data_IF_765602901847
#
_entry.id   IF_765602901847
#
_cell.length_a   1.000
_cell.length_b   1.000
_cell.length_c   1.000
_cell.angle_alpha   90.00
_cell.angle_beta   90.00
_cell.angle_gamma   90.00
#
_symmetry.space_group_name_H-M   'P 1'
#
loop_
_entity.id
_entity.type
_entity.pdbx_description
1 polymer ?
#
# COMPACT_ATOMS: atom_id res chain seq x y z
N UNK A 1 5.36 -14.12 -9.55
CA UNK A 1 5.23 -13.27 -10.81
C UNK A 1 3.46 -13.68 -10.75
N UNK A 2 2.53 -12.30 -11.19
CA UNK A 2 1.31 -13.06 -10.80
C UNK A 2 0.78 -12.82 -12.34
N UNK A 3 -0.35 -13.85 -12.68
CA UNK A 3 -1.28 -13.43 -14.18
C UNK A 3 -0.98 -11.94 -14.34
N UNK A 4 -1.48 -11.20 -13.28
CA UNK A 4 -1.49 -9.45 -13.52
C UNK A 4 0.21 -8.74 -14.04
N UNK A 5 0.73 -9.43 -13.77
CA UNK A 5 1.98 -8.63 -13.57
C UNK A 5 2.40 -9.19 -15.31
N UNK A 6 2.48 -10.26 -15.58
CA UNK A 6 2.65 -10.91 -17.10
C UNK A 6 1.44 -9.97 -18.13
N UNK A 7 0.68 -9.72 -17.65
CA UNK A 7 -0.21 -9.04 -18.48
C UNK A 7 0.15 -7.51 -18.50
N UNK A 8 0.12 -7.03 -17.62
CA UNK A 8 0.83 -5.76 -17.41
C UNK A 8 2.48 -5.28 -18.21
N UNK A 9 3.29 -6.36 -18.00
CA UNK A 9 4.34 -6.43 -18.74
C UNK A 9 4.23 -6.37 -20.39
N UNK A 10 3.33 -7.19 -20.76
CA UNK A 10 3.15 -7.68 -22.29
C UNK A 10 2.12 -6.26 -22.55
N UNK A 11 1.27 -5.99 -22.12
CA UNK A 11 0.62 -4.23 -22.61
C UNK A 11 1.89 -3.23 -22.65
N UNK A 12 2.82 -2.95 -21.31
CA UNK A 12 4.07 -2.06 -21.70
C UNK A 12 4.83 -2.38 -22.92
N UNK A 13 5.33 -4.00 -23.24
CA UNK A 13 6.25 -4.03 -24.51
C UNK A 13 5.33 -4.04 -25.59
N UNK A 14 3.79 -4.14 -26.03
CA UNK A 14 2.94 -3.84 -26.97
C UNK A 14 3.18 -2.10 -27.24
N UNK A 15 2.58 -1.18 -25.71
CA UNK A 15 2.96 0.06 -26.02
C UNK A 15 3.93 0.71 -26.41
N UNK A 16 5.07 0.16 -26.38
CA UNK A 16 6.60 0.79 -26.87
C UNK A 16 6.38 0.58 -27.74
N UNK A 17 6.35 -1.03 -28.11
CA UNK A 17 6.11 -1.48 -30.13
C UNK A 17 5.29 -0.32 -30.78
N UNK A 18 4.50 0.01 -30.12
CA UNK A 18 3.06 0.81 -30.75
C UNK A 18 3.66 2.20 -31.02
N UNK A 19 4.02 3.07 -30.02
CA UNK A 19 4.74 4.28 -29.80
C UNK A 19 6.25 4.23 -31.53
N UNK A 20 7.05 3.44 -31.14
CA UNK A 20 8.26 2.99 -32.10
C UNK A 20 7.40 2.94 -33.28
N UNK A 21 6.55 2.41 -33.94
CA UNK A 21 5.88 2.34 -35.34
C UNK A 21 4.92 3.15 -35.56
N UNK A 22 4.64 4.14 -34.81
CA UNK A 22 4.31 5.16 -34.64
C UNK A 22 5.11 6.33 -35.46
N UNK A 23 5.96 6.93 -35.06
CA UNK A 23 6.84 7.43 -34.84
C UNK A 23 7.98 7.20 -36.36
N UNK A 24 8.39 5.34 -36.59
CA UNK A 24 8.61 5.33 -37.95
C UNK A 24 7.83 5.35 -38.89
N UNK A 25 6.52 5.34 -38.90
CA UNK A 25 5.51 5.81 -39.91
C UNK A 25 5.46 7.69 -39.76
N UNK A 26 5.11 8.29 -38.84
CA UNK A 26 5.59 9.66 -39.09
C UNK A 26 6.63 10.41 -39.56
N UNK A 27 7.74 9.76 -39.37
CA UNK A 27 9.25 10.25 -40.09
C UNK A 27 8.69 9.40 -41.65
N UNK A 28 8.27 8.61 -41.77
CA UNK A 28 8.45 7.95 -43.42
C UNK A 28 7.03 8.69 -43.70
N UNK A 29 6.41 10.30 -43.43
CA UNK A 29 5.28 10.43 -44.26
C UNK A 29 4.43 10.09 -44.39
N UNK A 30 3.96 8.69 -43.38
CA UNK A 30 2.51 8.46 -43.82
C UNK A 30 1.39 8.61 -42.09
N UNK A 31 1.81 10.42 -41.89
CA UNK A 31 0.87 10.83 -40.78
C UNK A 31 -0.22 10.18 -40.08
N UNK A 32 -1.18 9.77 -41.31
CA UNK A 32 -2.38 9.16 -40.82
C UNK A 32 -2.46 7.87 -40.27
N UNK A 33 -1.83 7.49 -40.55
CA UNK A 33 -1.45 5.99 -40.24
C UNK A 33 -0.88 6.18 -38.44
N UNK A 34 0.46 7.20 -38.46
CA UNK A 34 0.74 6.50 -36.88
C UNK A 34 -0.64 7.27 -36.11
N UNK A 35 -1.10 8.53 -36.63
CA UNK A 35 -2.67 8.55 -35.99
C UNK A 35 -3.47 7.39 -35.49
N UNK A 36 -3.55 6.96 -36.44
CA UNK A 36 -4.42 6.01 -35.97
C UNK A 36 -3.93 4.19 -35.44
N UNK A 37 -2.46 4.39 -35.29
CA UNK A 37 -1.95 3.91 -34.08
C UNK A 37 -1.89 4.16 -33.06
N UNK A 38 -1.72 5.73 -32.67
CA UNK A 38 -2.09 6.08 -31.35
C UNK A 38 -3.01 6.17 -30.93
N UNK A 39 -4.53 5.93 -31.79
CA UNK A 39 -6.12 6.48 -31.19
C UNK A 39 -6.33 4.86 -30.90
N UNK A 40 -5.92 4.05 -31.42
CA UNK A 40 -5.60 2.63 -30.96
C UNK A 40 -5.19 2.11 -29.92
N UNK A 41 -3.72 2.92 -29.79
CA UNK A 41 -3.19 2.81 -28.30
C UNK A 41 -3.97 3.34 -27.03
N UNK A 42 -3.98 4.86 -27.48
CA UNK A 42 -5.12 5.36 -26.38
C UNK A 42 -6.27 4.85 -25.68
N UNK A 43 -7.17 4.14 -26.82
CA UNK A 43 -8.05 3.47 -26.46
C UNK A 43 -7.86 2.07 -26.08
N UNK A 44 -6.67 1.54 -26.19
CA UNK A 44 -6.37 0.56 -25.63
C UNK A 44 -5.68 0.65 -24.15
N UNK A 45 -4.77 1.63 -23.67
CA UNK A 45 -4.71 2.55 -22.40
C UNK A 45 -6.18 2.97 -21.46
N UNK A 46 -7.52 2.87 -22.20
CA UNK A 46 -8.43 3.93 -21.72
C UNK A 46 -9.27 1.91 -21.23
N UNK A 47 -9.12 1.28 -22.04
CA UNK A 47 -9.90 0.36 -21.46
C UNK A 47 -9.16 -0.47 -20.18
N UNK A 48 -7.54 -0.18 -20.33
CA UNK A 48 -7.18 -1.42 -19.43
C UNK A 48 -7.01 -0.54 -18.06
N UNK A 49 -7.43 1.05 -18.24
CA UNK A 49 -7.32 1.89 -16.66
C UNK A 49 -8.96 1.37 -16.27
N UNK A 50 -9.45 1.46 -16.84
CA UNK A 50 -11.08 0.94 -16.49
C UNK A 50 -10.92 -0.19 -16.02
N UNK A 51 -10.40 -1.17 -16.27
CA UNK A 51 -10.41 -2.59 -16.06
C UNK A 51 -9.68 -2.69 -14.78
N UNK A 52 -8.92 -1.94 -14.66
CA UNK A 52 -7.79 -1.60 -13.25
C UNK A 52 -8.87 -1.09 -12.16
N UNK A 53 -9.35 -0.20 -12.84
CA UNK A 53 -10.36 0.67 -11.62
C UNK A 53 -11.50 -0.60 -11.37
N UNK A 54 -12.04 -1.28 -12.22
CA UNK A 54 -13.54 -2.43 -11.92
C UNK A 54 -13.15 -3.52 -11.21
N UNK A 55 -11.49 -3.97 -11.02
CA UNK A 55 -11.17 -4.85 -10.41
C UNK A 55 -10.56 -4.04 -9.04
N UNK A 56 -10.31 -3.61 -9.03
CA UNK A 56 -9.82 -2.48 -7.88
C UNK A 56 -10.81 -2.66 -6.69
N UNK A 57 -11.73 -1.83 -7.31
CA UNK A 57 -13.32 -1.89 -6.75
C UNK A 57 -14.11 -3.14 -6.26
N UNK A 58 -14.00 -4.32 -7.33
CA UNK A 58 -14.72 -5.74 -6.76
C UNK A 58 -13.70 -6.42 -5.93
N UNK A 59 -12.54 -5.79 -5.85
CA UNK A 59 -11.40 -6.71 -4.76
C UNK A 59 -11.83 -6.55 -2.98
N UNK A 60 -12.20 -7.41 -2.57
CA UNK A 60 -12.52 -7.70 -0.77
C UNK A 60 -11.43 -7.06 -0.48
N UNK A 61 -11.51 -6.28 1.05
CA UNK A 61 -10.34 -5.85 1.97
C UNK A 61 -9.96 -7.34 2.59
N UNK A 62 -8.55 -6.93 2.63
CA UNK A 62 -8.10 -8.04 2.87
C UNK A 62 -7.56 -7.72 5.02
N UNK A 63 -8.11 -8.21 5.56
CA UNK A 63 -8.23 -8.18 6.85
C UNK A 63 -7.30 -9.46 7.43
N UNK A 64 -6.25 -8.97 8.34
CA UNK A 64 -5.61 -9.39 9.00
C UNK A 64 -5.58 -9.87 10.23
N UNK A 65 -5.05 -11.01 11.24
CA UNK A 65 -5.64 -10.71 12.45
C UNK A 65 -4.47 -10.63 13.14
N UNK A 66 -4.77 -10.08 14.53
CA UNK A 66 -4.04 -9.86 15.53
C UNK A 66 -2.65 -11.07 15.82
N UNK A 67 -1.21 -10.61 16.00
CA UNK A 67 -0.54 -11.76 15.49
C UNK A 67 0.32 -12.09 14.00
N UNK A 68 -0.58 -11.90 12.99
CA UNK A 68 -0.24 -12.32 11.74
C UNK A 68 1.12 -10.89 11.27
N UNK A 69 1.79 -11.94 10.65
CA UNK A 69 3.27 -11.12 10.03
C UNK A 69 2.49 -10.60 8.73
N UNK A 70 2.89 -8.97 8.80
CA UNK A 70 2.68 -7.98 7.69
C UNK A 70 4.03 -7.82 7.04
N UNK A 71 4.39 -8.56 6.28
CA UNK A 71 6.07 -8.14 5.91
C UNK A 71 6.00 -7.45 4.57
N UNK A 72 6.79 -6.42 3.97
CA UNK A 72 7.44 -5.87 3.11
C UNK A 72 9.00 -6.37 3.02
N UNK A 73 8.90 -6.97 1.66
CA UNK A 73 10.48 -8.00 1.70
C UNK A 73 10.53 -8.72 2.39
N UNK A 74 11.56 -8.50 3.64
CA UNK A 74 12.13 -9.38 4.18
C UNK A 74 12.04 -8.68 5.84
N UNK A 75 11.17 -7.40 5.67
CA UNK A 75 10.75 -6.47 6.85
C UNK A 75 9.40 -6.96 7.01
N UNK A 76 9.39 -7.12 8.49
CA UNK A 76 7.28 -7.55 8.97
C UNK A 76 7.62 -6.98 10.52
N UNK A 77 6.06 -6.61 10.23
CA UNK A 77 5.50 -5.96 11.47
C UNK A 77 4.40 -6.46 11.60
N UNK A 78 3.87 -6.83 13.33
CA UNK A 78 2.61 -7.51 13.80
C UNK A 78 2.68 -6.83 14.95
N UNK A 79 0.86 -6.87 15.40
CA UNK A 79 0.31 -6.33 16.14
C UNK A 79 0.01 -7.48 17.34
N UNK A 80 0.72 -7.32 18.36
CA UNK A 80 1.19 -7.98 19.19
C UNK A 80 -0.42 -8.34 20.66
N UNK A 81 -0.74 -6.81 20.43
CA UNK A 81 -2.07 -6.58 21.45
C UNK A 81 -2.25 -5.04 21.47
N UNK A 82 -3.35 -5.03 21.51
CA UNK A 82 -4.26 -3.39 21.99
C UNK A 82 -4.75 -3.36 23.29
N UNK A 83 -4.34 -2.40 23.76
CA UNK A 83 -4.65 -1.58 24.95
C UNK A 83 -5.84 -0.35 24.76
N UNK A 84 -7.04 -0.63 25.12
CA UNK A 84 -7.79 0.66 25.62
C UNK A 84 -7.58 1.34 26.38
N UNK A 85 -7.62 2.73 26.75
CA UNK A 85 -8.02 3.92 27.53
C UNK A 85 -8.67 4.61 27.84
N UNK A 86 -10.25 4.19 27.70
CA UNK A 86 -11.38 5.13 27.52
C UNK A 86 -11.22 6.56 28.35
N UNK A 87 -11.87 8.31 27.80
CA UNK A 87 -11.67 9.39 28.33
C UNK A 87 -12.96 10.26 28.16
N UNK A 88 -13.55 11.25 28.85
CA UNK A 88 -14.60 11.82 28.11
C UNK A 88 -14.70 12.02 26.91
N UNK A 89 -13.61 12.24 26.30
CA UNK A 89 -13.94 12.55 24.31
C UNK A 89 -13.99 11.88 23.42
N UNK A 90 -13.39 10.42 23.92
CA UNK A 90 -12.54 9.21 23.41
C UNK A 90 -12.10 8.22 23.87
N UNK A 91 -10.85 7.61 23.01
CA UNK A 91 -10.34 6.78 23.81
C UNK A 91 -8.43 6.56 23.22
N UNK A 92 -7.68 6.18 24.12
CA UNK A 92 -6.20 5.65 24.05
C UNK A 92 -6.00 4.83 23.39
N UNK A 93 -5.86 4.74 22.40
CA UNK A 93 -5.43 3.12 21.88
C UNK A 93 -4.07 2.69 22.07
N UNK A 94 -3.51 1.90 22.72
CA UNK A 94 -2.33 1.72 22.86
C UNK A 94 -2.00 0.27 21.75
N UNK A 95 -1.36 0.06 20.82
CA UNK A 95 -0.96 -1.00 20.27
C UNK A 95 0.15 -1.21 19.96
N UNK A 96 0.95 -2.52 21.04
CA UNK A 96 1.67 -3.20 20.89
C UNK A 96 2.37 -4.22 19.42
N UNK A 97 3.53 -3.62 19.16
CA UNK A 97 3.71 -4.44 17.77
C UNK A 97 5.44 -4.94 18.02
N UNK A 98 5.52 -5.65 17.22
CA UNK A 98 7.12 -6.93 17.00
C UNK A 98 7.70 -5.84 15.27
N UNK A 99 8.45 -5.83 15.35
CA UNK A 99 9.24 -5.28 14.37
C UNK A 99 10.55 -6.29 14.35
N UNK A 100 10.54 -7.36 13.29
CA UNK A 100 11.57 -8.20 12.86
C UNK A 100 11.79 -8.04 11.87
N UNK A 101 13.09 -9.04 11.36
CA UNK A 101 13.94 -9.54 10.19
C UNK A 101 13.26 -10.83 9.61
N UNK A 102 12.52 -11.33 8.54
CA UNK A 102 12.74 -12.72 7.96
C UNK A 102 13.88 -12.95 7.25
N UNK A 103 14.59 -11.36 6.83
CA UNK A 103 16.36 -11.64 6.19
C UNK A 103 16.77 -12.95 6.63
N UNK A 104 17.80 -13.69 5.64
CA UNK A 104 18.69 -14.82 6.17
C UNK A 104 19.81 -14.30 6.44
N UNK A 105 20.55 -13.24 5.85
CA UNK A 105 21.50 -12.90 5.47
C UNK A 105 22.04 -11.48 5.58
N UNK A 106 21.40 -10.38 5.22
CA UNK A 106 21.42 -8.44 5.15
C UNK A 106 20.56 -8.06 6.61
N UNK A 107 21.09 -7.13 6.97
CA UNK A 107 20.60 -6.61 7.77
C UNK A 107 19.20 -5.53 6.81
N UNK A 108 17.87 -5.66 7.34
CA UNK A 108 17.08 -4.39 6.46
C UNK A 108 16.41 -3.90 7.65
N UNK A 109 15.78 -2.69 7.27
CA UNK A 109 14.76 -1.68 7.71
C UNK A 109 13.93 -0.88 7.00
N UNK A 110 13.05 -0.69 6.93
CA UNK A 110 11.86 -0.21 6.08
C UNK A 110 11.91 1.24 6.16
N UNK A 111 12.72 1.99 5.74
CA UNK A 111 12.73 3.13 5.44
C UNK A 111 11.75 4.07 5.65
N UNK A 112 11.13 5.39 6.02
CA UNK A 112 9.92 5.88 6.08
C UNK A 112 8.61 4.83 6.68
N UNK A 113 9.32 4.30 6.96
CA UNK A 113 7.91 3.29 8.01
C UNK A 113 6.98 4.02 8.35
N UNK A 114 5.84 3.67 8.23
CA UNK A 114 4.66 5.20 8.43
C UNK A 114 3.44 3.86 9.67
N UNK A 115 2.31 4.37 10.32
CA UNK A 115 1.61 3.63 10.58
C UNK A 115 0.29 4.38 11.17
N UNK A 116 -0.98 3.89 10.95
CA UNK A 116 -2.13 4.98 11.12
C UNK A 116 -3.04 3.84 11.57
N UNK A 117 -4.18 4.81 12.11
CA UNK A 117 -5.52 4.60 12.03
C UNK A 117 -6.26 4.50 11.36
N UNK A 118 -7.12 3.86 11.02
CA UNK A 118 -8.10 4.21 9.93
C UNK A 118 -9.68 3.72 10.40
N UNK A 119 -10.93 4.69 10.16
CA UNK A 119 -11.85 4.09 10.51
C UNK A 119 -12.46 3.78 9.67
N UNK A 120 -14.25 3.22 9.25
CA UNK A 120 -14.91 2.87 8.49
C UNK A 120 -15.21 4.06 7.57
N UNK A 121 -15.28 5.66 7.62
CA UNK A 121 -14.71 6.54 6.37
C UNK A 121 -14.33 6.84 6.43
N UNK A 122 -12.94 6.00 6.44
CA UNK A 122 -11.66 6.56 6.11
C UNK A 122 -10.41 7.60 6.41
N UNK A 123 -11.33 8.09 7.84
CA UNK A 123 -10.70 8.85 8.69
C UNK A 123 -9.30 8.29 9.36
N UNK A 124 -8.14 9.06 9.55
CA UNK A 124 -6.84 8.71 9.75
C UNK A 124 -6.65 9.52 10.95
N UNK A 125 -6.15 8.48 11.87
CA UNK A 125 -5.57 8.66 13.33
C UNK A 125 -4.26 8.84 13.43
N UNK A 126 -3.08 9.66 13.26
CA UNK A 126 -2.15 9.53 13.49
C UNK A 126 -1.49 8.99 15.15
N UNK A 127 -0.26 8.44 15.36
CA UNK A 127 0.22 8.43 16.15
C UNK A 127 0.31 9.66 16.98
N UNK A 128 0.12 9.47 18.52
CA UNK A 128 0.80 10.44 19.83
C UNK A 128 2.33 10.66 19.63
N UNK A 129 3.08 11.17 19.26
CA UNK A 129 4.40 11.27 19.53
C UNK A 129 4.97 10.71 21.07
N UNK A 130 5.59 9.55 20.68
CA UNK A 130 6.23 9.66 22.42
C UNK A 130 8.05 9.33 21.91
N UNK A 131 8.79 10.36 22.93
CA UNK A 131 10.00 10.00 23.04
C UNK A 131 10.75 9.23 23.10
N UNK A 132 10.00 8.30 23.84
CA UNK A 132 10.54 6.38 24.34
C UNK A 132 10.71 5.79 23.17
N UNK A 133 9.87 5.73 22.27
CA UNK A 133 9.21 4.82 21.06
C UNK A 133 10.30 4.75 20.55
N UNK A 134 10.57 3.37 20.12
CA UNK A 134 11.87 2.96 18.94
C UNK A 134 10.76 2.98 17.74
N UNK A 135 11.87 3.61 17.00
CA UNK A 135 11.38 3.96 15.76
C UNK A 135 11.00 2.70 14.73
N UNK A 136 10.17 2.60 13.70
CA UNK A 136 9.41 1.88 13.20
C UNK A 136 10.39 1.02 11.97
N UNK A 137 11.40 2.24 11.59
CA UNK A 137 12.58 2.07 10.84
C UNK A 137 13.89 1.37 11.30
N UNK A 138 13.57 1.10 12.16
CA UNK A 138 15.03 0.41 13.08
C UNK A 138 15.94 -0.27 12.20
N UNK A 139 16.94 -0.46 12.22
CA UNK A 139 18.09 -1.45 11.33
C UNK A 139 17.88 -2.32 12.12
N UNK A 140 17.52 -3.68 11.32
CA UNK A 140 17.17 -5.15 12.03
C UNK A 140 18.16 -6.26 11.33
N UNK A 141 19.27 -6.80 12.53
CA UNK A 141 20.35 -7.88 11.70
C UNK A 141 18.97 -9.22 11.07
N UNK A 142 19.72 -10.19 10.99
CA UNK A 142 19.26 -10.99 10.11
C UNK A 142 18.42 -11.70 11.45
N UNK A 143 17.09 -12.24 11.78
CA UNK A 143 16.15 -12.52 12.71
C UNK A 143 15.65 -12.26 13.81
N UNK A 144 16.45 -10.35 14.03
CA UNK A 144 16.52 -10.26 14.96
C UNK A 144 15.03 -9.72 14.82
N UNK A 145 14.38 -8.94 15.85
CA UNK A 145 12.74 -8.55 16.47
C UNK A 145 12.99 -7.20 17.48
N UNK A 146 12.72 -6.44 17.72
CA UNK A 146 12.14 -5.48 18.46
C UNK A 146 10.95 -5.59 18.61
N UNK A 147 10.16 -5.10 20.02
CA UNK A 147 9.02 -4.42 20.19
C UNK A 147 9.01 -2.94 20.72
N UNK A 148 7.40 -2.71 20.34
CA UNK A 148 7.54 -1.28 20.17
C UNK A 148 6.06 -0.97 20.35
N UNK A 149 5.95 0.03 20.47
CA UNK A 149 4.15 0.44 20.76
C UNK A 149 3.93 2.28 20.33
N UNK A 150 2.46 1.96 19.67
CA UNK A 150 2.47 3.14 19.71
C UNK A 150 0.63 3.63 19.76
N UNK A 151 0.71 4.97 20.71
CA UNK A 151 -0.56 5.46 21.04
C UNK A 151 -1.07 6.33 20.16
N UNK A 152 -3.13 6.04 20.01
CA UNK A 152 -3.42 6.79 19.49
C UNK A 152 -4.43 7.60 20.00
N UNK A 153 -4.96 8.66 20.14
CA UNK A 153 -6.40 9.40 20.52
C UNK A 153 -7.32 9.44 19.10
N UNK A 154 -8.28 8.56 19.69
CA UNK A 154 -9.26 8.51 18.69
C UNK A 154 -10.57 9.29 19.18
N UNK A 155 -11.52 9.96 18.95
CA UNK A 155 -12.77 10.47 19.57
C UNK A 155 -13.58 9.53 19.48
N UNK A 156 -14.71 9.87 20.66
CA UNK A 156 -16.03 8.56 20.56
C UNK A 156 -16.69 8.46 19.43
N UNK A 157 -17.50 7.33 19.41
CA UNK A 157 -18.40 6.51 18.40
C UNK A 157 -17.58 6.64 16.86
N UNK A 158 -16.70 5.97 17.24
CA UNK A 158 -15.33 5.51 15.82
C UNK A 158 -16.27 3.97 15.79
N UNK A 159 -16.23 3.20 14.68
CA UNK A 159 -16.36 2.20 14.14
C UNK A 159 -15.64 1.38 13.39
N UNK A 160 -15.47 0.13 13.47
CA UNK A 160 -14.22 -0.59 12.60
C UNK A 160 -13.05 -0.29 12.60
N UNK A 161 -11.99 0.24 13.77
CA UNK A 161 -10.96 0.66 13.66
C UNK A 161 -9.96 -0.36 13.14
N UNK A 162 -9.52 0.04 12.34
CA UNK A 162 -8.47 -0.53 11.51
C UNK A 162 -6.83 -0.10 11.75
N UNK A 163 -5.94 -0.65 11.89
CA UNK A 163 -4.34 -0.36 11.88
C UNK A 163 -4.02 -0.82 10.17
N UNK A 164 -3.59 0.28 9.85
CA UNK A 164 -2.80 0.08 8.40
C UNK A 164 -0.92 0.92 8.68
N UNK A 165 -0.33 0.35 7.83
CA UNK A 165 1.07 0.11 7.78
C UNK A 165 1.58 0.36 6.43
N UNK A 166 2.90 1.18 6.15
CA UNK A 166 3.17 0.83 4.73
C UNK A 166 4.95 1.61 5.22
N UNK A 167 5.74 2.05 4.30
CA UNK A 167 7.14 2.46 3.98
C UNK A 167 7.06 3.32 2.69
N UNK A 168 8.03 3.51 2.32
CA UNK A 168 9.01 4.48 1.32
C UNK A 168 8.21 5.52 0.85
N UNK A 169 6.84 6.01 1.76
CA UNK A 169 6.04 6.85 0.53
C UNK A 169 4.71 7.10 1.36
N UNK A 170 3.98 8.22 1.35
CA UNK A 170 3.01 8.58 1.93
C UNK A 170 1.50 7.90 2.38
N UNK A 171 0.81 7.13 2.94
CA UNK A 171 -0.26 6.20 2.69
C UNK A 171 -0.89 7.08 1.45
N UNK A 172 -1.23 6.27 0.38
CA UNK A 172 -2.21 7.10 -0.94
C UNK A 172 -1.34 7.87 -1.66
N UNK A 173 -0.41 8.06 -2.45
CA UNK A 173 0.15 8.39 -3.66
C UNK A 173 -1.04 8.31 -5.21
N UNK A 174 -0.85 9.44 -5.71
CA UNK A 174 -1.45 10.04 -6.90
C UNK A 174 -1.52 9.14 -7.78
N UNK A 175 0.10 8.27 -8.36
CA UNK A 175 0.11 7.30 -8.74
C UNK A 175 -0.87 6.24 -9.21
N UNK A 176 -1.15 6.26 -10.18
CA UNK A 176 -2.19 4.36 -10.32
C UNK A 176 -2.04 3.73 -10.28
N UNK A 177 -1.93 2.91 -8.71
CA UNK A 177 -2.18 1.31 -8.06
C UNK A 177 -1.14 0.59 -9.10
N UNK A 178 -0.35 -0.14 -9.05
CA UNK A 178 0.35 -1.17 -9.59
C UNK A 178 -0.68 -1.99 -9.04
N UNK A 179 -1.23 -3.19 -9.77
CA UNK A 179 -2.00 -4.59 -9.63
C UNK A 179 -2.00 -4.80 -8.51
N UNK A 180 -2.44 -5.33 -7.22
CA UNK A 180 -2.48 -5.84 -5.97
C UNK A 180 -1.73 -4.86 -4.61
N UNK A 181 -1.35 -3.44 -5.08
CA UNK A 181 -0.82 -2.70 -3.57
C UNK A 181 -2.13 -2.20 -3.47
N UNK A 182 -2.39 -1.78 -2.03
CA UNK A 182 -3.65 -1.09 -1.88
C UNK A 182 -3.14 0.40 -1.53
N UNK A 183 -4.30 0.62 -2.37
CA UNK A 183 -4.35 2.29 -2.57
C UNK A 183 -5.70 2.83 -2.61
N UNK A 184 -5.81 4.14 -1.96
CA UNK A 184 -7.09 4.74 -1.10
C UNK A 184 -8.31 5.19 -2.51
N UNK A 185 -8.37 5.30 -3.76
CA UNK A 185 -9.07 5.50 -4.82
C UNK A 185 -10.12 4.81 -4.65
N UNK A 186 -10.29 3.46 -4.91
CA UNK A 186 -10.81 1.93 -5.03
C UNK A 186 -10.12 0.94 -4.49
N UNK A 187 -9.14 0.83 -3.71
CA UNK A 187 -8.94 -0.61 -2.82
C UNK A 187 -8.86 -0.55 -1.78
N UNK A 188 -9.52 -1.34 -0.84
CA UNK A 188 -9.60 -0.99 0.63
C UNK A 188 -8.12 -1.40 1.22
N UNK A 189 -7.07 -1.01 2.25
CA UNK A 189 -6.03 -1.15 2.42
C UNK A 189 -6.24 -2.33 3.22
N UNK A 190 -5.09 -3.31 2.96
CA UNK A 190 -4.95 -4.44 4.10
C UNK A 190 -5.17 -3.75 5.17
N UNK A 191 -5.55 -4.54 6.06
CA UNK A 191 -5.76 -3.71 8.16
C UNK A 191 -5.63 -4.85 9.01
N UNK A 192 -4.79 -4.74 9.72
CA UNK A 192 -5.22 -5.46 10.94
C UNK A 192 -6.12 -4.87 11.97
N UNK A 193 -7.41 -5.77 12.21
CA UNK A 193 -8.47 -5.01 13.02
C UNK A 193 -8.19 -4.88 14.32
N UNK A 194 -8.49 -4.27 14.96
CA UNK A 194 -8.14 -3.86 16.40
C UNK A 194 -9.72 -3.12 16.75
N UNK A 195 -10.73 -3.38 16.37
CA UNK A 195 -12.13 -3.51 17.26
C UNK A 195 -12.77 -4.27 16.65
#
# INVERSE_FOLDING_TARGET
MTLFDLLFLASALAAIASVVMAAAFAVGGRGDRAVAILKRLGMGVLAYAALLLIVAAATPQKIMQPGDPWCFDDWCLSVEGVTQMPTPSGAYYTVSLRVFSEAKRVSQRANGAWIYLIDSRGVRYSPVPTASDTPLDVLLQPGESVKTSRTFLVPNRVHELGLITGHGGPYCSMLPPVIGEGGCLFNKPTMVRIE
#
